data_IF_230799196266
#
_entry.id   IF_230799196266
#
_cell.length_a   1.000
_cell.length_b   1.000
_cell.length_c   1.000
_cell.angle_alpha   90.00
_cell.angle_beta   90.00
_cell.angle_gamma   90.00
#
_symmetry.space_group_name_H-M   'P 1'
#
loop_
_entity.id
_entity.type
_entity.pdbx_description
1 polymer ?
#
# COMPACT_ATOMS: atom_id res chain seq x y z
N UNK A 1 0.78 29.09 -14.14
CA UNK A 1 1.25 28.09 -14.35
C UNK A 1 2.33 27.28 -13.07
N UNK A 2 1.63 26.38 -12.68
CA UNK A 2 2.40 25.79 -11.55
C UNK A 2 3.36 24.96 -12.18
N UNK A 3 4.82 25.54 -12.00
CA UNK A 3 5.93 24.27 -12.51
C UNK A 3 6.00 23.51 -11.23
N UNK A 4 5.20 22.25 -11.03
CA UNK A 4 5.95 21.35 -10.34
C UNK A 4 7.23 20.67 -10.86
N UNK A 5 8.76 20.93 -9.78
CA UNK A 5 9.21 20.36 -9.93
C UNK A 5 9.20 18.32 -10.51
N UNK A 6 9.31 17.61 -11.59
CA UNK A 6 9.55 16.39 -11.88
C UNK A 6 9.58 15.37 -10.47
N UNK A 7 8.60 15.01 -9.46
CA UNK A 7 9.02 13.70 -9.01
C UNK A 7 10.46 13.30 -9.53
N UNK A 8 11.39 13.26 -8.38
CA UNK A 8 12.86 11.97 -8.73
C UNK A 8 12.43 10.57 -8.70
N UNK A 9 12.95 10.25 -10.00
CA UNK A 9 12.78 8.43 -10.00
C UNK A 9 13.15 7.88 -8.44
N UNK A 10 12.16 7.45 -7.64
CA UNK A 10 12.77 6.19 -7.07
C UNK A 10 11.72 4.93 -7.11
N UNK A 11 12.71 4.07 -7.39
CA UNK A 11 12.37 2.28 -7.76
C UNK A 11 12.07 2.31 -6.29
N UNK A 12 10.74 2.20 -5.90
CA UNK A 12 10.22 1.50 -4.81
C UNK A 12 10.68 0.19 -4.31
N UNK A 13 10.81 0.05 -2.98
CA UNK A 13 11.62 -1.33 -2.57
C UNK A 13 12.89 -1.77 -2.68
N UNK A 14 13.56 -1.12 -4.05
CA UNK A 14 14.74 -1.35 -4.13
C UNK A 14 15.55 0.32 -3.75
N UNK A 15 15.07 1.61 -4.21
CA UNK A 15 16.17 2.62 -3.68
C UNK A 15 15.67 3.11 -2.42
N UNK A 16 17.06 3.35 -1.47
CA UNK A 16 16.97 3.84 -0.49
C UNK A 16 17.47 4.77 0.26
N UNK A 17 17.92 5.09 1.10
CA UNK A 17 18.80 6.39 1.34
C UNK A 17 20.39 6.28 1.52
N UNK A 18 20.80 5.70 -1.00
CA UNK A 18 22.04 5.93 -0.77
C UNK A 18 22.26 7.40 -1.56
N UNK A 19 23.67 7.37 -1.02
CA UNK A 19 24.64 8.76 -2.04
C UNK A 19 23.97 8.80 -2.86
N UNK A 20 23.96 10.50 -3.04
CA UNK A 20 23.78 11.67 -1.72
C UNK A 20 22.83 11.62 -0.95
N UNK A 21 23.04 11.48 -0.13
CA UNK A 21 21.85 11.47 1.03
C UNK A 21 21.95 13.25 1.31
N UNK A 22 21.37 14.29 0.65
CA UNK A 22 21.81 15.73 0.53
C UNK A 22 20.83 16.06 1.80
N UNK A 23 19.96 15.39 2.37
CA UNK A 23 18.90 15.91 3.96
C UNK A 23 18.88 15.28 4.90
N UNK A 24 20.30 14.40 4.86
CA UNK A 24 20.50 13.44 5.72
C UNK A 24 19.55 12.71 6.69
N UNK A 25 18.51 12.08 6.21
CA UNK A 25 17.50 11.53 6.07
C UNK A 25 17.33 10.35 6.54
N UNK A 26 18.42 9.51 6.00
CA UNK A 26 18.94 7.44 6.89
C UNK A 26 18.67 7.65 8.18
N UNK A 27 18.92 8.76 9.04
CA UNK A 27 18.71 8.71 10.27
C UNK A 27 17.32 8.57 10.76
N UNK A 28 16.61 9.32 10.30
CA UNK A 28 15.49 9.68 11.11
C UNK A 28 14.38 8.58 9.89
N UNK A 29 15.02 7.32 8.65
CA UNK A 29 14.42 6.23 8.41
C UNK A 29 14.72 5.28 9.40
N UNK A 30 15.89 5.23 10.05
CA UNK A 30 16.77 4.16 10.90
C UNK A 30 15.63 4.03 12.29
N UNK A 31 15.55 5.41 12.84
CA UNK A 31 14.85 5.73 13.77
C UNK A 31 13.53 5.17 13.76
N UNK A 32 12.84 5.31 12.55
CA UNK A 32 11.54 4.95 12.39
C UNK A 32 11.63 3.80 12.37
N UNK A 33 12.20 3.16 11.54
CA UNK A 33 11.89 0.78 11.17
C UNK A 33 12.53 0.93 12.56
N UNK A 34 13.46 1.17 13.11
CA UNK A 34 13.34 0.63 15.05
C UNK A 34 12.69 1.29 15.65
N UNK A 35 11.71 1.85 15.51
CA UNK A 35 10.25 2.26 16.55
C UNK A 35 9.29 1.19 15.89
N UNK A 36 9.28 0.97 14.17
CA UNK A 36 7.92 0.05 13.89
C UNK A 36 8.41 -1.20 14.18
N UNK A 37 9.81 -1.65 14.65
CA UNK A 37 10.27 -3.10 14.75
C UNK A 37 10.01 -3.70 16.07
N UNK A 38 10.07 -2.83 17.39
CA UNK A 38 9.71 -2.95 18.34
C UNK A 38 8.57 -3.09 19.17
N UNK A 39 7.43 -2.40 18.38
CA UNK A 39 5.73 -2.08 18.73
C UNK A 39 5.30 -3.74 17.93
N UNK A 40 4.46 -4.25 19.18
CA UNK A 40 3.92 -5.63 18.62
C UNK A 40 2.28 -5.00 18.27
N UNK A 41 1.62 -4.00 18.86
CA UNK A 41 0.48 -3.75 19.08
C UNK A 41 0.46 -2.84 17.73
N UNK A 42 -1.12 -2.92 16.98
CA UNK A 42 -1.46 -1.90 16.17
C UNK A 42 -1.64 -0.59 16.22
N UNK A 43 -0.59 0.13 15.33
CA UNK A 43 -0.19 1.62 15.97
C UNK A 43 -0.46 2.39 14.73
N UNK A 44 -0.69 3.27 14.46
CA UNK A 44 -1.06 4.56 13.35
C UNK A 44 0.28 5.51 13.65
N UNK A 45 0.84 5.85 12.81
CA UNK A 45 2.32 7.05 12.69
C UNK A 45 1.54 8.15 11.31
N UNK A 46 1.78 8.85 11.95
CA UNK A 46 1.71 10.51 11.35
C UNK A 46 2.96 11.29 11.11
N UNK A 47 3.11 10.90 9.74
CA UNK A 47 4.16 11.98 9.34
C UNK A 47 3.78 13.56 9.20
N UNK A 48 4.32 14.39 9.41
CA UNK A 48 3.87 16.01 9.51
C UNK A 48 5.38 16.82 9.10
N UNK A 49 5.06 17.99 8.26
CA UNK A 49 5.57 18.69 7.48
C UNK A 49 4.82 19.27 6.88
N UNK A 50 5.81 20.55 6.52
CA UNK A 50 5.41 21.54 5.52
C UNK A 50 4.95 20.77 4.42
N UNK A 51 4.27 21.26 2.94
CA UNK A 51 4.35 21.14 1.93
C UNK A 51 5.66 21.46 1.00
N UNK A 52 6.24 20.78 -0.30
CA UNK A 52 7.66 20.46 -0.44
C UNK A 52 8.64 20.06 0.31
N UNK A 53 8.35 19.93 1.90
CA UNK A 53 9.72 19.06 2.68
C UNK A 53 9.80 17.47 2.05
N UNK A 54 8.96 17.27 0.76
CA UNK A 54 10.07 15.61 0.61
C UNK A 54 9.65 14.77 1.64
N UNK A 55 8.31 14.53 2.10
CA UNK A 55 7.62 13.61 2.73
C UNK A 55 7.32 12.30 2.22
N UNK A 56 6.72 12.46 0.57
CA UNK A 56 6.45 11.54 -0.11
C UNK A 56 7.89 10.86 -0.66
N UNK A 57 9.17 11.63 -1.14
CA UNK A 57 10.16 11.35 -1.24
C UNK A 57 10.73 10.42 0.12
N UNK A 58 10.70 11.10 1.49
CA UNK A 58 11.31 10.43 2.34
C UNK A 58 10.53 8.93 2.49
N UNK A 59 9.68 8.68 2.66
CA UNK A 59 8.68 7.54 2.56
C UNK A 59 9.10 6.52 1.50
N UNK A 60 8.99 6.88 0.34
CA UNK A 60 9.30 5.91 -0.83
C UNK A 60 11.17 5.48 -0.51
N UNK A 61 12.26 6.25 -0.01
CA UNK A 61 13.23 6.11 -0.38
C UNK A 61 13.46 4.98 1.45
N UNK A 62 12.62 5.34 2.45
CA UNK A 62 12.36 4.43 3.51
C UNK A 62 12.28 2.85 3.68
N UNK A 63 10.94 2.90 2.50
CA UNK A 63 10.31 1.49 2.43
C UNK A 63 11.69 0.96 1.41
N UNK A 64 12.37 1.42 0.46
CA UNK A 64 13.87 0.52 0.18
C UNK A 64 14.25 0.34 1.05
N UNK A 65 15.08 1.20 2.11
CA UNK A 65 15.78 1.11 3.42
C UNK A 65 15.62 0.01 4.55
N UNK A 66 13.74 -0.11 4.61
CA UNK A 66 13.74 -0.76 5.76
C UNK A 66 13.07 -2.19 4.95
N UNK A 67 13.30 -2.43 3.55
CA UNK A 67 13.11 -3.85 2.91
C UNK A 67 14.49 -4.61 2.97
N UNK A 68 15.48 -3.79 2.83
CA UNK A 68 17.00 -4.54 3.35
C UNK A 68 17.39 -4.57 4.12
N UNK A 69 16.97 -4.20 5.35
CA UNK A 69 17.64 -4.48 6.74
C UNK A 69 17.81 -5.87 7.01
N UNK A 70 19.00 -6.40 7.81
CA UNK A 70 19.74 -7.63 8.01
C UNK A 70 18.46 -8.09 8.33
N UNK A 71 18.29 -9.50 7.36
CA UNK A 71 18.24 -11.18 8.11
C UNK A 71 17.00 -11.40 7.42
N UNK A 72 15.53 -10.35 6.63
CA UNK A 72 14.79 -10.54 6.23
C UNK A 72 13.73 -10.70 6.84
N UNK A 73 14.19 -10.42 8.65
CA UNK A 73 13.07 -10.11 9.40
C UNK A 73 12.10 -8.88 9.56
N UNK A 74 12.31 -7.95 8.14
CA UNK A 74 11.57 -6.88 8.21
C UNK A 74 10.02 -7.11 7.89
N UNK A 75 9.09 -6.45 8.67
CA UNK A 75 7.57 -6.76 8.46
C UNK A 75 7.74 -6.33 6.46
N UNK A 76 6.85 -6.84 6.03
CA UNK A 76 6.30 -6.24 4.82
C UNK A 76 5.64 -5.31 4.62
N UNK A 77 6.20 -4.17 4.10
CA UNK A 77 5.39 -2.84 3.70
C UNK A 77 4.77 -2.96 2.58
N UNK A 78 3.73 -2.23 2.25
CA UNK A 78 2.82 -1.83 1.65
C UNK A 78 2.57 -0.44 1.07
N UNK A 79 3.09 0.21 0.03
CA UNK A 79 3.26 1.27 -0.08
C UNK A 79 1.82 1.48 -0.83
N UNK A 80 0.77 2.63 -0.63
CA UNK A 80 -0.55 2.93 -1.22
C UNK A 80 -0.34 4.61 -1.25
N UNK A 81 -0.86 5.04 -2.67
CA UNK A 81 -0.85 6.69 -2.74
C UNK A 81 -2.18 7.18 -3.08
N UNK A 82 -3.21 7.46 -1.83
CA UNK A 82 -4.50 7.87 -1.96
C UNK A 82 -4.66 9.06 -3.28
N UNK A 83 -3.91 9.54 -3.30
CA UNK A 83 -4.33 10.66 -4.48
C UNK A 83 -4.26 10.23 -5.69
N UNK A 84 -3.27 9.36 -5.77
CA UNK A 84 -3.42 8.48 -7.40
C UNK A 84 -4.77 7.67 -7.54
N UNK A 85 -5.41 7.42 -6.48
CA UNK A 85 -6.78 6.32 -6.10
C UNK A 85 -8.04 7.10 -5.80
N UNK A 86 -7.99 8.67 -5.78
CA UNK A 86 -9.21 9.67 -5.20
C UNK A 86 -10.11 9.39 -6.23
N UNK A 87 -9.98 9.13 -7.89
CA UNK A 87 -10.88 9.63 -8.58
C UNK A 87 -11.66 7.85 -8.76
N UNK A 88 -11.74 7.21 -8.08
CA UNK A 88 -12.35 5.51 -7.87
C UNK A 88 -13.23 5.86 -6.96
N UNK A 89 -14.45 5.57 -7.16
CA UNK A 89 -15.59 5.74 -6.56
C UNK A 89 -15.79 4.94 -5.07
N UNK A 90 -15.04 3.92 -5.35
CA UNK A 90 -14.57 3.16 -3.67
C UNK A 90 -12.70 2.96 -3.64
N UNK A 91 -12.32 3.08 -2.49
CA UNK A 91 -10.90 2.93 -2.36
C UNK A 91 -10.68 1.32 -1.96
N UNK A 92 -11.88 0.73 -1.52
CA UNK A 92 -11.13 -0.92 -1.58
C UNK A 92 -10.65 -1.53 -2.64
N UNK A 93 -11.21 -1.44 -3.63
CA UNK A 93 -10.78 -2.22 -4.43
C UNK A 93 -9.46 -2.16 -5.06
N UNK A 94 -8.75 -0.94 -4.98
CA UNK A 94 -7.21 0.02 -5.42
C UNK A 94 -6.53 -0.95 -4.03
N UNK A 95 -7.08 -0.85 -2.60
CA UNK A 95 -6.13 -0.92 -1.39
C UNK A 95 -6.21 -2.81 -1.76
N UNK A 96 -7.37 -3.32 -1.67
CA UNK A 96 -6.91 -4.72 -1.75
C UNK A 96 -5.78 -5.12 -2.89
N UNK A 97 -5.93 -4.62 -4.01
CA UNK A 97 -4.98 -5.13 -4.94
C UNK A 97 -3.40 -4.48 -4.60
N UNK A 98 -3.17 -3.65 -4.12
CA UNK A 98 -2.27 -3.17 -3.68
C UNK A 98 -1.36 -4.23 -2.27
N UNK A 99 -2.68 -4.98 -1.54
CA UNK A 99 -2.20 -6.28 -0.58
C UNK A 99 -1.72 -7.18 -1.43
N UNK A 100 -2.59 -7.98 -2.30
CA UNK A 100 -2.55 -8.93 -3.09
C UNK A 100 -0.91 -8.55 -3.59
N UNK A 101 -0.75 -7.88 -4.34
CA UNK A 101 0.71 -7.31 -5.23
C UNK A 101 1.66 -7.58 -3.56
N UNK A 102 1.54 -6.78 -3.25
CA UNK A 102 2.56 -7.01 -2.00
C UNK A 102 3.08 -8.17 -1.40
N UNK A 103 1.69 -9.17 -0.70
CA UNK A 103 2.00 -10.46 -0.50
C UNK A 103 2.51 -11.29 -1.58
N UNK A 104 2.06 -11.43 -3.21
CA UNK A 104 2.92 -12.00 -3.60
C UNK A 104 4.37 -11.81 -4.24
N UNK A 105 4.55 -10.71 -4.02
CA UNK A 105 5.82 -10.04 -3.92
C UNK A 105 6.68 -10.74 -2.79
N UNK A 106 6.30 -11.43 -1.40
CA UNK A 106 7.49 -11.56 -0.70
C UNK A 106 7.65 -13.16 -0.55
N UNK A 107 7.30 -13.49 -1.98
CA UNK A 107 7.89 -15.14 -1.86
C UNK A 107 7.86 -16.21 -0.99
N UNK A 108 8.03 -17.55 -1.34
CA UNK A 108 7.52 -18.77 -0.39
C UNK A 108 8.17 -19.19 0.56
N UNK A 109 9.49 -18.81 1.28
CA UNK A 109 10.05 -19.29 2.21
C UNK A 109 9.47 -19.22 3.47
N UNK A 110 8.50 -19.61 3.76
CA UNK A 110 7.92 -20.13 4.24
C UNK A 110 6.28 -20.64 4.35
N UNK A 111 6.85 -22.20 3.96
CA UNK A 111 5.30 -23.47 4.34
C UNK A 111 4.65 -23.13 5.44
N UNK A 112 3.60 -22.45 5.50
CA UNK A 112 2.66 -22.39 6.50
C UNK A 112 1.65 -22.88 5.65
N UNK A 113 0.90 -23.78 5.75
CA UNK A 113 -0.29 -24.01 4.57
C UNK A 113 -1.49 -23.21 4.98
N UNK A 114 -1.58 -22.38 6.16
CA UNK A 114 -2.46 -21.24 6.21
C UNK A 114 -2.93 -20.26 5.16
N UNK A 115 -1.29 -19.51 4.52
CA UNK A 115 -2.09 -18.54 3.82
C UNK A 115 -2.73 -18.87 2.67
N UNK A 116 -2.35 -19.79 2.25
CA UNK A 116 -3.51 -19.93 1.11
C UNK A 116 -5.04 -19.93 1.56
N UNK A 117 -5.46 -20.60 2.51
CA UNK A 117 -6.49 -20.78 3.22
C UNK A 117 -6.86 -19.30 3.22
N UNK A 118 -6.14 -18.44 4.25
CA UNK A 118 -6.67 -16.47 4.34
C UNK A 118 -6.44 -15.71 3.21
N UNK A 119 -5.75 -16.47 1.62
CA UNK A 119 -6.27 -15.36 0.35
C UNK A 119 -7.21 -15.70 -0.10
N UNK A 120 -7.39 -17.50 0.34
CA UNK A 120 -9.12 -17.85 -0.29
C UNK A 120 -10.36 -17.24 0.43
N UNK A 121 -9.94 -17.31 1.45
CA UNK A 121 -11.14 -16.89 2.25
C UNK A 121 -11.41 -15.76 2.22
N UNK A 122 -10.07 -14.46 2.08
CA UNK A 122 -10.63 -13.12 1.91
C UNK A 122 -11.06 -12.74 0.51
N UNK A 123 -10.69 -13.66 -0.74
CA UNK A 123 -11.29 -13.97 -1.94
C UNK A 123 -12.54 -13.94 -2.30
N UNK A 124 -12.93 -15.51 -1.64
CA UNK A 124 -14.50 -15.56 -1.27
C UNK A 124 -15.04 -14.28 -0.45
N UNK A 125 -14.82 -13.96 0.55
CA UNK A 125 -15.51 -13.20 1.21
C UNK A 125 -15.44 -11.93 0.17
N UNK A 126 -14.81 -10.91 -0.18
CA UNK A 126 -14.97 -9.98 -1.05
C UNK A 126 -15.94 -10.55 -2.72
N UNK A 127 -15.82 -11.85 -2.67
CA UNK A 127 -16.70 -12.12 -4.07
C UNK A 127 -17.93 -12.50 -3.19
N UNK A 128 -18.36 -12.96 -2.12
CA UNK A 128 -19.80 -12.92 -1.41
C UNK A 128 -20.40 -11.74 -1.00
N UNK A 129 -19.13 -10.26 -0.77
CA UNK A 129 -19.89 -9.54 -0.73
C UNK A 129 -20.04 -8.24 -2.15
N UNK A 130 -19.59 -8.94 -2.81
CA UNK A 130 -19.51 -8.40 -4.75
C UNK A 130 -20.93 -9.46 -5.11
N UNK A 131 -21.82 -10.01 -5.34
CA UNK A 131 -22.41 -11.38 -5.56
C UNK A 131 -24.09 -10.24 -5.18
N UNK A 132 -24.43 -9.89 -4.06
CA UNK A 132 -25.45 -9.11 -3.90
C UNK A 132 -25.72 -7.84 -4.61
N UNK A 133 -24.50 -7.10 -4.32
CA UNK A 133 -24.38 -5.56 -5.37
C UNK A 133 -24.22 -5.70 -6.58
N UNK A 134 -24.26 -6.69 -7.04
CA UNK A 134 -24.35 -6.89 -8.94
C UNK A 134 -25.81 -7.53 -8.85
N UNK A 135 -26.43 -8.14 -8.38
CA UNK A 135 -27.70 -8.34 -8.36
C UNK A 135 -28.86 -7.08 -8.59
N UNK A 136 -28.14 -6.32 -7.47
CA UNK A 136 -29.18 -4.83 -6.78
C UNK A 136 -28.98 -3.97 -8.08
N UNK A 137 -28.11 -4.12 -8.87
CA UNK A 137 -27.70 -3.27 -9.77
C UNK A 137 -28.16 -3.93 -11.68
N UNK A 138 -28.68 -5.37 -11.58
CA UNK A 138 -29.09 -5.48 -12.46
C UNK A 138 -30.61 -5.83 -12.55
N UNK A 139 -31.37 -5.42 -11.29
CA UNK A 139 -32.86 -5.46 -10.95
C UNK A 139 -33.25 -3.97 -11.12
N UNK A 140 -32.68 -2.93 -11.64
CA UNK A 140 -32.69 -1.41 -11.29
C UNK A 140 -32.26 -1.12 -13.02
N UNK A 141 -31.88 -1.86 -13.80
CA UNK A 141 -32.18 -2.17 -15.58
C UNK A 141 -33.05 -2.52 -16.26
N UNK A 142 -33.74 -3.70 -15.20
CA UNK A 142 -34.77 -4.57 -16.21
C UNK A 142 -36.23 -3.87 -16.07
N UNK A 143 -36.52 -2.68 -15.22
CA UNK A 143 -37.61 -2.09 -14.89
C UNK A 143 -38.34 -1.47 -15.44
N UNK A 144 -38.20 -1.07 -16.91
CA UNK A 144 -38.41 0.24 -17.77
C UNK A 144 -39.46 0.18 -18.58
N UNK A 145 -39.39 -1.78 -19.60
CA UNK A 145 -40.39 -1.96 -20.53
C UNK A 145 -41.74 -2.96 -20.16
N UNK A 146 -42.45 -2.20 -19.36
CA UNK A 146 -43.70 -2.41 -19.19
C UNK A 146 -44.78 -1.26 -18.85
N UNK A 147 -45.70 -1.11 -20.01
CA UNK A 147 -46.65 0.06 -20.18
C UNK A 147 -45.99 1.35 -19.90
N UNK A 148 -46.94 1.97 -21.26
CA UNK A 148 -47.95 2.57 -21.45
C UNK A 148 -47.99 2.69 -23.20
#
# INVERSE_FOLDING_TARGET
>A
MRIVPPEPGVNLYEDGFEEPDLLQRKRLGDALSELLNRIDDPLVVALDGRWGTGKTHFLKRWIGTHARRDGGDAATVVYFDAFAHDSLGDPLPALVSALEESVSRSGPDSPSPTRKEEIQAMKAAAFRFAKPLARAGLASLGGSIALS
#
